data_IF_504359091945
#
_entry.id   IF_504359091945
#
_cell.length_a   1.000
_cell.length_b   1.000
_cell.length_c   1.000
_cell.angle_alpha   90.00
_cell.angle_beta   90.00
_cell.angle_gamma   90.00
#
_symmetry.space_group_name_H-M   'P 1'
#
loop_
_entity.id
_entity.type
_entity.pdbx_description
1 polymer ?
#
# COMPACT_ATOMS: atom_id res chain seq x y z
N UNK A 1 -5.72 -11.68 4.15
CA UNK A 1 -4.59 -11.01 3.22
C UNK A 1 -4.21 -12.08 2.19
N UNK A 2 -3.69 -11.53 1.05
CA UNK A 2 -3.08 -12.79 0.04
C UNK A 2 -1.70 -12.06 -0.41
N UNK A 3 -1.18 -12.83 -0.33
CA UNK A 3 -0.03 -13.31 -0.81
C UNK A 3 0.44 -13.13 -2.50
N UNK A 4 0.67 -12.34 -3.25
CA UNK A 4 0.77 -12.18 -4.44
C UNK A 4 2.16 -13.05 -5.36
N UNK A 5 3.37 -12.00 -4.51
CA UNK A 5 4.70 -12.52 -4.72
C UNK A 5 5.38 -13.02 -3.92
N UNK A 6 6.66 -13.30 -4.00
CA UNK A 6 7.55 -13.44 -2.88
C UNK A 6 9.27 -13.16 -3.67
N UNK A 7 9.81 -12.09 -3.45
CA UNK A 7 11.35 -11.96 -3.69
C UNK A 7 12.37 -12.87 -2.90
N UNK A 8 13.61 -12.42 -3.03
CA UNK A 8 14.40 -13.17 -1.85
C UNK A 8 14.49 -11.58 -0.92
N UNK A 9 14.01 -10.68 -1.00
CA UNK A 9 13.89 -9.47 -0.24
C UNK A 9 12.39 -9.13 0.15
N UNK A 10 11.56 -9.37 -0.45
CA UNK A 10 10.14 -8.92 -0.06
C UNK A 10 8.93 -9.35 -0.47
N UNK A 11 7.48 -9.30 0.10
CA UNK A 11 6.45 -9.93 0.12
C UNK A 11 6.03 -8.81 -0.36
N UNK A 12 4.97 -9.11 -1.47
CA UNK A 12 4.05 -8.07 -1.87
C UNK A 12 2.53 -9.08 -1.70
N UNK A 13 1.45 -8.39 -0.78
CA UNK A 13 0.57 -8.97 -0.95
C UNK A 13 -0.70 -7.84 -1.33
N UNK A 14 -2.28 -8.20 -1.73
CA UNK A 14 -2.90 -7.14 -1.76
C UNK A 14 -3.57 -6.71 -0.27
N UNK A 15 -3.81 -5.26 -0.89
CA UNK A 15 -4.00 -4.62 0.58
C UNK A 15 -4.99 -5.09 1.05
N UNK A 16 -5.23 -4.19 2.64
CA UNK A 16 -5.40 -4.64 3.73
C UNK A 16 -5.80 -3.35 4.37
N UNK A 17 -6.88 -3.61 5.21
CA UNK A 17 -6.96 -2.36 6.76
C UNK A 17 -5.54 -2.43 7.42
N UNK A 18 -5.04 -3.16 7.81
CA UNK A 18 -3.39 -3.41 8.30
C UNK A 18 -2.23 -2.22 7.96
N UNK A 19 -2.41 -2.25 6.47
CA UNK A 19 -1.49 -1.32 6.07
C UNK A 19 -1.90 0.08 6.17
N UNK A 20 -3.61 0.73 6.50
CA UNK A 20 -3.55 2.12 6.41
C UNK A 20 -2.34 2.81 7.29
N UNK A 21 -1.78 2.51 8.24
CA UNK A 21 -0.83 3.34 9.16
C UNK A 21 0.51 3.56 8.10
N UNK A 22 0.85 2.73 7.50
CA UNK A 22 2.08 2.48 6.44
C UNK A 22 1.60 3.46 5.43
N UNK A 23 0.76 3.60 4.66
CA UNK A 23 0.24 4.10 3.38
C UNK A 23 -0.23 5.80 4.74
N UNK A 24 -0.85 6.02 5.09
CA UNK A 24 -0.80 7.37 5.73
C UNK A 24 0.52 8.09 6.37
N UNK A 25 1.57 7.14 6.98
CA UNK A 25 2.58 7.50 7.05
C UNK A 25 4.09 8.00 6.01
N UNK A 26 3.33 7.20 4.79
CA UNK A 26 4.07 7.25 3.96
C UNK A 26 3.91 8.90 2.70
N UNK A 27 2.96 8.85 2.82
CA UNK A 27 1.69 10.41 1.79
C UNK A 27 2.24 11.23 2.96
N UNK A 28 2.35 11.17 4.42
CA UNK A 28 2.52 12.76 4.80
C UNK A 28 4.19 12.88 4.81
N UNK A 29 5.21 12.06 3.90
CA UNK A 29 6.61 12.16 3.98
C UNK A 29 6.29 13.47 2.50
N UNK A 30 6.54 14.75 2.29
CA UNK A 30 6.65 15.56 1.50
C UNK A 30 7.76 15.36 0.37
N UNK A 31 8.69 14.73 0.52
CA UNK A 31 9.91 13.94 -0.64
C UNK A 31 9.42 12.70 -1.23
N UNK A 32 8.27 11.97 -0.91
CA UNK A 32 7.57 11.06 -1.13
C UNK A 32 6.36 11.47 -2.17
N UNK A 33 5.72 12.39 -1.92
CA UNK A 33 4.69 12.87 -2.60
C UNK A 33 5.17 14.14 -4.04
N UNK A 34 6.33 14.39 -3.60
CA UNK A 34 6.74 15.61 -4.60
C UNK A 34 6.72 14.84 -6.04
N UNK A 35 6.47 14.10 -6.79
CA UNK A 35 6.36 14.29 -8.22
C UNK A 35 5.09 13.70 -8.11
N UNK A 36 4.68 12.47 -7.46
CA UNK A 36 3.35 12.05 -7.49
C UNK A 36 2.13 12.94 -8.31
N UNK A 37 1.89 14.39 -7.69
CA UNK A 37 0.65 14.97 -8.12
C UNK A 37 -0.55 14.83 -6.52
N UNK A 38 -0.60 13.49 -6.09
CA UNK A 38 -1.15 13.31 -5.02
C UNK A 38 -1.25 14.07 -4.04
N UNK A 39 -2.21 14.34 -3.10
CA UNK A 39 -2.48 14.82 -2.01
C UNK A 39 -2.13 13.91 -0.78
N UNK A 40 -1.33 14.09 0.47
CA UNK A 40 -1.43 13.34 1.70
C UNK A 40 -3.06 12.90 2.10
N UNK A 41 -3.10 11.68 2.81
CA UNK A 41 -4.28 11.31 3.41
C UNK A 41 -4.48 12.43 5.10
N UNK A 42 -6.14 12.33 5.11
CA UNK A 42 -6.05 13.55 6.58
C UNK A 42 -6.02 12.92 7.71
N UNK A 43 -6.25 11.25 7.80
CA UNK A 43 -6.75 10.30 8.61
C UNK A 43 -6.13 8.83 8.25
N UNK A 44 -5.57 8.28 8.94
CA UNK A 44 -6.08 6.72 9.10
C UNK A 44 -6.91 6.09 8.55
N UNK A 45 -8.14 6.79 9.03
CA UNK A 45 -9.32 6.28 8.63
C UNK A 45 -9.46 6.16 7.42
N UNK A 46 -8.96 7.78 6.79
CA UNK A 46 -9.40 8.15 4.91
C UNK A 46 -8.39 7.00 4.09
N UNK A 47 -7.31 6.72 5.05
CA UNK A 47 -6.35 5.50 4.14
C UNK A 47 -6.75 4.37 4.09
N UNK A 48 -7.34 4.18 5.19
CA UNK A 48 -8.35 2.39 5.41
C UNK A 48 -9.55 2.36 4.31
N UNK A 49 -10.20 3.94 4.49
CA UNK A 49 -11.78 3.33 3.63
C UNK A 49 -11.10 3.95 2.14
N UNK A 50 -9.60 4.33 1.91
CA UNK A 50 -9.13 3.77 0.51
C UNK A 50 -9.10 2.28 0.12
N UNK A 51 -8.23 2.07 1.28
CA UNK A 51 -7.89 0.66 1.26
C UNK A 51 -9.23 -0.41 0.64
N UNK A 52 -10.07 -0.12 1.31
CA UNK A 52 -11.40 -0.68 1.77
C UNK A 52 -11.86 -0.88 0.19
N UNK A 53 -11.95 0.64 -0.29
CA UNK A 53 -13.00 1.08 -1.77
C UNK A 53 -11.87 0.12 -3.09
N UNK A 54 -10.24 -0.36 -2.56
CA UNK A 54 -9.64 -0.27 -3.89
C UNK A 54 -10.30 -1.59 -4.26
N UNK A 55 -10.76 -1.70 -5.51
CA UNK A 55 -11.55 -2.75 -5.82
C UNK A 55 -10.79 -3.16 -7.03
N UNK A 56 -10.09 -2.85 -8.13
CA UNK A 56 -9.38 -3.08 -8.77
C UNK A 56 -8.95 -5.23 -8.90
N UNK A 57 -8.41 -5.54 -7.58
CA UNK A 57 -9.09 -6.84 -7.79
C UNK A 57 -10.05 -7.80 -8.06
N UNK A 58 -10.87 -6.93 -7.74
CA UNK A 58 -12.47 -7.62 -7.93
C UNK A 58 -12.62 -7.37 -9.49
N UNK A 59 -12.19 -6.40 -10.05
CA UNK A 59 -12.47 -5.78 -11.09
C UNK A 59 -11.96 -6.68 -12.31
N UNK A 60 -10.10 -6.55 -12.16
CA UNK A 60 -9.53 -6.95 -13.12
C UNK A 60 -8.09 -8.54 -12.81
N UNK A 61 -8.82 -8.75 -11.69
CA UNK A 61 -7.99 -9.78 -10.96
C UNK A 61 -6.48 -9.72 -10.48
N UNK A 62 -6.02 -7.90 -10.53
CA UNK A 62 -4.85 -7.37 -10.46
C UNK A 62 -5.09 -6.30 -9.86
N UNK A 63 -3.89 -5.69 -8.99
CA UNK A 63 -3.61 -4.36 -9.01
C UNK A 63 -2.34 -3.24 -8.42
N UNK A 64 -2.28 -2.56 -7.62
CA UNK A 64 -1.36 -2.28 -6.70
C UNK A 64 -1.15 -3.54 -5.34
N UNK A 65 0.40 -3.74 -5.21
CA UNK A 65 0.39 -4.60 -4.03
C UNK A 65 1.18 -3.82 -2.61
N UNK A 66 0.46 -4.11 -1.32
CA UNK A 66 1.55 -3.65 -0.48
C UNK A 66 2.75 -4.30 -0.06
N UNK A 67 3.99 -3.71 -0.22
CA UNK A 67 5.40 -4.51 -0.29
C UNK A 67 6.00 -4.65 1.40
N UNK A 68 5.96 -5.16 1.64
CA UNK A 68 7.11 -5.89 2.96
C UNK A 68 8.06 -6.26 3.27
N UNK A 69 8.83 -5.72 3.37
CA UNK A 69 10.37 -6.63 3.70
C UNK A 69 10.98 -7.96 4.74
N UNK A 70 10.69 -8.82 4.50
CA UNK A 70 11.16 -10.24 4.95
C UNK A 70 11.48 -10.48 5.97
N UNK A 71 12.60 -9.41 6.41
CA UNK A 71 13.44 -9.79 7.14
C UNK A 71 13.05 -8.77 8.93
N UNK A 72 12.34 -7.74 8.15
CA UNK A 72 12.01 -7.19 9.80
C UNK A 72 10.36 -6.61 9.46
N UNK A 73 9.68 -7.67 8.75
CA UNK A 73 8.28 -7.59 8.53
C UNK A 73 7.78 -6.07 8.60
N UNK A 74 8.72 -5.18 8.37
CA UNK A 74 8.12 -3.42 7.98
C UNK A 74 7.75 -3.29 6.67
N UNK A 75 6.68 -2.51 6.93
CA UNK A 75 5.96 -1.66 5.36
C UNK A 75 7.12 -0.98 4.47
N UNK A 76 7.15 -1.16 3.63
CA UNK A 76 7.80 -0.01 2.75
C UNK A 76 7.05 0.58 1.62
N UNK A 77 5.86 0.12 1.44
CA UNK A 77 5.42 1.07 0.02
C UNK A 77 4.25 0.21 -0.58
N UNK A 78 4.04 0.56 -1.85
CA UNK A 78 3.10 -0.36 -2.90
C UNK A 78 3.43 -0.30 -3.95
N UNK A 79 3.37 -0.80 -4.55
CA UNK A 79 4.10 -0.90 -6.60
C UNK A 79 2.63 -2.08 -7.07
N UNK A 80 2.63 -1.87 -8.72
CA UNK A 80 1.98 -2.55 -9.17
C UNK A 80 1.37 -2.00 -10.57
N UNK A 81 0.13 -2.27 -10.72
CA UNK A 81 -0.46 -2.26 -12.32
C UNK A 81 -1.60 -1.66 -12.13
#
# INVERSE_FOLDING_TARGET
MKTILQTTRFILKEFSAEDSEGFYKMNLDVEVLKFTGDKPFNSIKETEDFINNYDHYKKFGFGRWTIIEKITGNYIGWCGL
#
